data_IF_736559828146
#
_entry.id   IF_736559828146
#
_cell.length_a   1.000
_cell.length_b   1.000
_cell.length_c   1.000
_cell.angle_alpha   90.00
_cell.angle_beta   90.00
_cell.angle_gamma   90.00
#
_symmetry.space_group_name_H-M   'P 1'
#
loop_
_entity.id
_entity.type
_entity.pdbx_description
1 polymer ?
#
# COMPACT_ATOMS: atom_id res chain seq x y z
N UNK A 1 -20.34 1.32 29.54
CA UNK A 1 -19.59 0.85 29.83
C UNK A 1 -17.91 1.60 29.01
N UNK A 2 -17.07 2.11 29.58
CA UNK A 2 -16.51 3.16 29.41
C UNK A 2 -15.46 2.68 28.45
N UNK A 3 -15.26 3.12 26.70
CA UNK A 3 -14.25 2.88 25.59
C UNK A 3 -13.49 4.34 26.00
N UNK A 4 -13.13 5.10 27.04
CA UNK A 4 -13.13 6.61 27.45
C UNK A 4 -11.42 6.24 27.51
N UNK A 5 -10.90 5.23 27.51
CA UNK A 5 -9.21 5.09 27.32
C UNK A 5 -8.21 4.37 26.12
N UNK A 6 -9.27 4.17 25.44
CA UNK A 6 -8.64 3.94 23.72
C UNK A 6 -8.94 4.08 22.24
N UNK A 7 -7.94 5.53 22.41
CA UNK A 7 -8.21 6.46 21.11
C UNK A 7 -7.10 5.23 19.55
N UNK A 8 -8.40 5.06 19.25
CA UNK A 8 -8.33 4.01 17.97
C UNK A 8 -7.94 4.98 17.18
N UNK A 9 -7.01 5.10 16.08
CA UNK A 9 -6.36 6.09 15.29
C UNK A 9 -6.63 5.66 13.85
N UNK A 10 -8.24 5.43 13.86
CA UNK A 10 -8.84 5.29 12.46
C UNK A 10 -8.21 5.63 11.28
N UNK A 11 -8.27 7.44 11.54
CA UNK A 11 -8.23 8.45 10.30
C UNK A 11 -6.39 7.99 9.69
N UNK A 12 -5.69 7.64 10.81
CA UNK A 12 -3.91 7.59 11.10
C UNK A 12 -4.04 5.96 10.16
N UNK A 13 -5.07 5.34 10.17
CA UNK A 13 -4.93 3.92 9.48
C UNK A 13 -5.19 4.15 7.99
N UNK A 14 -6.45 5.12 7.96
CA UNK A 14 -6.91 5.19 6.70
C UNK A 14 -5.48 6.03 5.76
N UNK A 15 -4.92 6.85 6.32
CA UNK A 15 -3.93 7.86 5.63
C UNK A 15 -2.69 6.85 5.11
N UNK A 16 -2.35 5.87 6.12
CA UNK A 16 -1.60 4.57 6.13
C UNK A 16 -2.08 3.91 4.54
N UNK A 17 -3.06 3.14 4.63
CA UNK A 17 -3.66 2.69 3.81
C UNK A 17 -3.17 3.34 2.35
N UNK A 18 -4.01 4.82 2.42
CA UNK A 18 -3.81 5.68 1.13
C UNK A 18 -2.47 5.86 0.67
N UNK A 19 -1.37 6.04 2.02
CA UNK A 19 0.10 6.05 1.41
C UNK A 19 1.20 5.15 0.89
N UNK A 20 0.19 3.79 1.27
CA UNK A 20 0.79 2.55 1.32
C UNK A 20 0.35 2.04 -0.68
N UNK A 21 -1.02 2.81 -0.94
CA UNK A 21 -1.65 2.90 -2.12
C UNK A 21 -0.83 3.34 -3.62
N UNK A 22 -0.67 4.35 -2.59
CA UNK A 22 0.08 5.71 -3.87
C UNK A 22 1.48 5.05 -4.08
N UNK A 23 1.95 4.48 -2.88
CA UNK A 23 3.66 4.31 -3.15
C UNK A 23 3.59 2.80 -4.43
N UNK A 24 2.36 1.90 -4.19
CA UNK A 24 3.14 0.79 -4.97
C UNK A 24 2.25 1.02 -6.53
N UNK A 25 1.00 2.48 -6.60
CA UNK A 25 1.07 2.92 -8.22
C UNK A 25 2.82 3.53 -8.70
N UNK A 26 3.49 4.23 -7.99
CA UNK A 26 4.84 4.77 -8.04
C UNK A 26 5.44 4.06 -8.32
N UNK A 27 5.65 2.61 -7.87
CA UNK A 27 6.57 1.62 -8.54
C UNK A 27 6.06 0.91 -9.92
N UNK A 28 4.45 0.64 -9.95
CA UNK A 28 4.51 0.54 -11.20
C UNK A 28 4.42 1.37 -12.59
N UNK A 29 4.66 2.89 -11.98
CA UNK A 29 4.98 3.90 -13.51
C UNK A 29 6.30 4.27 -13.15
N UNK A 30 7.25 3.75 -12.38
CA UNK A 30 9.06 3.71 -12.36
C UNK A 30 8.73 2.44 -13.41
N UNK A 31 8.42 1.76 -13.59
CA UNK A 31 8.91 0.40 -14.22
C UNK A 31 8.77 0.63 -15.83
N UNK A 32 7.61 1.48 -16.11
CA UNK A 32 7.26 1.80 -17.55
C UNK A 32 8.13 2.96 -17.93
N UNK A 33 8.47 3.98 -17.17
CA UNK A 33 9.75 4.38 -17.67
C UNK A 33 11.42 4.56 -17.60
N UNK A 34 11.01 3.14 -17.42
CA UNK A 34 12.70 2.53 -17.02
C UNK A 34 13.19 1.85 -18.37
N UNK A 35 12.04 1.05 -18.88
CA UNK A 35 11.97 0.25 -20.09
C UNK A 35 11.98 1.68 -21.09
N UNK A 36 11.27 2.47 -20.90
CA UNK A 36 11.39 3.91 -22.54
C UNK A 36 12.54 4.49 -22.13
N UNK A 37 13.48 5.02 -21.15
CA UNK A 37 14.87 5.21 -20.80
C UNK A 37 16.19 4.13 -21.53
N UNK A 38 15.83 3.07 -21.09
CA UNK A 38 16.73 1.97 -22.04
C UNK A 38 16.63 2.45 -23.20
N UNK A 39 15.48 2.17 -24.14
CA UNK A 39 15.19 1.98 -25.84
C UNK A 39 15.86 3.55 -26.18
N UNK A 40 15.46 4.62 -25.07
CA UNK A 40 16.14 5.80 -25.71
C UNK A 40 17.79 5.94 -25.77
N UNK A 41 18.18 5.39 -24.97
CA UNK A 41 19.45 5.34 -24.86
C UNK A 41 20.51 4.23 -26.49
N UNK A 42 19.81 3.55 -26.44
CA UNK A 42 20.11 2.79 -28.11
C UNK A 42 21.56 2.76 -28.09
N UNK A 43 22.40 2.90 -29.47
CA UNK A 43 23.66 1.80 -29.49
C UNK A 43 24.36 3.37 -30.27
N UNK A 44 24.62 4.69 -29.64
CA UNK A 44 25.09 5.75 -30.53
C UNK A 44 26.52 4.88 -31.24
N UNK A 45 27.26 5.23 -32.02
CA UNK A 45 28.45 4.56 -32.68
C UNK A 45 28.68 3.25 -32.87
N UNK A 46 27.68 2.43 -32.37
CA UNK A 46 27.43 0.75 -32.46
C UNK A 46 27.78 0.44 -30.91
N UNK A 47 28.35 1.80 -29.70
CA UNK A 47 28.49 1.45 -28.62
C UNK A 47 27.57 0.86 -27.48
N UNK A 48 27.35 -0.12 -27.46
CA UNK A 48 25.76 -1.06 -26.72
C UNK A 48 25.84 -0.51 -24.95
N UNK A 49 27.44 -0.37 -24.55
CA UNK A 49 27.94 -0.71 -23.04
C UNK A 49 27.17 -0.07 -22.40
N UNK A 50 26.55 1.53 -22.25
CA UNK A 50 25.63 1.81 -21.35
C UNK A 50 24.66 1.61 -21.21
N UNK A 51 23.79 0.65 -22.69
CA UNK A 51 22.88 0.81 -22.44
C UNK A 51 22.50 -1.14 -21.88
N UNK A 52 23.79 -1.64 -21.97
CA UNK A 52 23.61 -2.75 -21.44
C UNK A 52 24.06 -2.75 -19.61
N UNK A 53 24.10 -1.71 -19.25
CA UNK A 53 24.93 -1.23 -17.77
C UNK A 53 23.26 -0.82 -17.71
N UNK A 54 22.61 0.21 -18.24
CA UNK A 54 21.70 0.43 -17.64
C UNK A 54 20.28 -0.71 -18.08
N UNK A 55 20.42 -1.69 -19.00
CA UNK A 55 19.47 -2.74 -18.75
C UNK A 55 19.81 -3.64 -17.51
N UNK A 56 20.93 -3.68 -17.00
CA UNK A 56 21.47 -4.75 -16.01
C UNK A 56 21.02 -3.93 -14.48
N UNK A 57 20.77 -2.84 -14.68
CA UNK A 57 20.70 -1.71 -13.07
C UNK A 57 18.64 -2.32 -13.19
N UNK A 58 18.22 -2.32 -14.60
CA UNK A 58 16.82 -2.13 -14.56
C UNK A 58 15.81 -3.18 -14.42
N UNK A 59 16.65 -4.09 -14.58
CA UNK A 59 16.81 -5.93 -14.27
C UNK A 59 16.95 -5.77 -12.85
N UNK A 60 18.07 -5.41 -12.20
CA UNK A 60 18.25 -5.99 -10.94
C UNK A 60 16.92 -4.79 -9.86
N UNK A 61 16.71 -3.60 -10.24
CA UNK A 61 16.04 -2.55 -9.65
C UNK A 61 14.12 -3.44 -9.67
N UNK A 62 14.04 -3.69 -10.98
CA UNK A 62 12.65 -4.57 -11.10
C UNK A 62 12.55 -5.44 -10.42
N UNK A 63 13.35 -6.32 -9.24
CA UNK A 63 13.31 -7.35 -9.17
C UNK A 63 12.90 -6.85 -7.43
N UNK A 64 14.06 -5.72 -7.39
CA UNK A 64 13.55 -4.81 -5.72
C UNK A 64 12.33 -4.26 -5.68
N UNK A 65 11.85 -3.72 -6.68
CA UNK A 65 10.73 -2.91 -6.87
C UNK A 65 9.29 -4.04 -6.85
N UNK A 66 9.04 -5.44 -7.12
CA UNK A 66 8.79 -6.15 -6.82
C UNK A 66 8.13 -6.43 -5.81
N UNK A 67 9.26 -6.88 -4.90
CA UNK A 67 9.61 -7.52 -3.88
C UNK A 67 9.16 -6.48 -2.52
N UNK A 68 9.50 -5.29 -2.81
CA UNK A 68 8.93 -3.88 -2.04
C UNK A 68 7.84 -3.65 -2.69
N UNK A 69 6.94 -4.00 -3.68
CA UNK A 69 5.14 -3.98 -4.11
C UNK A 69 4.78 -4.43 -2.77
N UNK A 70 5.69 -6.33 -3.10
CA UNK A 70 4.56 -7.41 -1.96
C UNK A 70 4.63 -7.02 -0.94
N UNK A 71 5.71 -6.82 -0.59
CA UNK A 71 5.54 -6.04 1.35
C UNK A 71 4.82 -5.10 1.73
N UNK A 72 4.78 -4.43 0.40
CA UNK A 72 3.73 -2.94 1.00
C UNK A 72 2.15 -3.59 0.86
N UNK A 73 1.39 -4.42 -0.75
CA UNK A 73 0.75 -5.19 -0.52
C UNK A 73 0.08 -5.98 1.00
N UNK A 74 1.07 -6.21 1.41
CA UNK A 74 1.49 -7.57 2.84
C UNK A 74 0.61 -6.33 3.79
N UNK A 75 1.07 -5.20 4.35
CA UNK A 75 0.85 -4.20 4.69
C UNK A 75 0.21 -3.64 4.93
N UNK A 76 -0.45 -3.06 3.88
CA UNK A 76 -1.73 -3.02 3.10
C UNK A 76 -3.12 -3.98 3.84
N UNK A 77 -2.86 -5.08 3.48
CA UNK A 77 -4.17 -5.97 4.25
C UNK A 77 -4.08 -6.38 5.32
N UNK A 78 -2.86 -6.17 5.79
CA UNK A 78 -2.92 -5.87 7.36
C UNK A 78 -3.26 -4.46 8.14
N UNK A 79 -2.88 -3.55 7.80
CA UNK A 79 -3.74 -2.42 7.94
C UNK A 79 -5.19 -2.33 7.63
N UNK A 80 -5.47 -2.72 6.41
CA UNK A 80 -6.84 -2.64 6.11
C UNK A 80 -7.64 -3.75 7.19
N UNK A 81 -7.25 -4.68 7.03
CA UNK A 81 -8.27 -5.94 8.46
C UNK A 81 -8.11 -5.58 9.76
N UNK A 82 -6.94 -4.94 10.29
CA UNK A 82 -7.37 -4.07 11.73
C UNK A 82 -8.07 -3.28 11.51
N UNK A 83 -8.48 -2.08 10.65
CA UNK A 83 -9.67 -0.88 10.96
C UNK A 83 -10.58 -1.36 10.31
N UNK A 84 -11.12 -2.81 9.40
CA UNK A 84 -12.31 -3.33 9.53
C UNK A 84 -12.49 -3.97 10.59
N UNK A 85 -11.96 -4.34 11.55
CA UNK A 85 -12.10 -5.13 12.80
C UNK A 85 -12.39 -4.37 13.74
N UNK A 86 -12.03 -2.78 13.87
CA UNK A 86 -12.54 -1.85 14.41
C UNK A 86 -13.75 -1.42 14.30
N UNK A 87 -13.97 -1.11 12.69
CA UNK A 87 -15.26 -1.04 12.22
C UNK A 87 -16.36 -1.81 12.67
N UNK A 88 -16.11 -2.71 12.74
CA UNK A 88 -17.23 -3.73 13.15
C UNK A 88 -17.38 -4.04 14.53
N UNK A 89 -16.10 -4.15 15.04
CA UNK A 89 -16.34 -4.04 16.44
C UNK A 89 -17.27 -3.22 16.94
N UNK A 90 -17.34 -1.13 16.48
CA UNK A 90 -18.15 -0.55 16.33
C UNK A 90 -19.30 -1.08 16.58
N UNK A 91 -19.95 -1.25 15.86
CA UNK A 91 -21.36 -1.86 14.56
C UNK A 91 -22.19 -2.42 15.71
N UNK A 92 -21.06 -3.65 16.01
CA UNK A 92 -21.41 -4.75 16.96
C UNK A 92 -22.25 -4.01 18.37
N UNK A 93 -21.15 -2.97 18.89
CA UNK A 93 -21.71 -2.50 19.76
C UNK A 93 -23.00 -1.10 20.31
N UNK A 94 -22.53 -0.60 19.04
CA UNK A 94 -23.76 0.37 18.99
C UNK A 94 -25.13 -0.49 18.62
N UNK A 95 -25.05 -1.58 18.06
CA UNK A 95 -26.32 -2.36 17.92
C UNK A 95 -26.69 -3.12 19.36
N UNK A 96 -25.54 -3.60 20.22
CA UNK A 96 -25.81 -4.01 21.27
C UNK A 96 -26.43 -2.68 22.54
N UNK A 97 -25.85 -1.77 22.25
CA UNK A 97 -27.06 -0.48 22.97
C UNK A 97 -28.08 -0.29 22.29
N UNK A 98 -28.46 -0.21 21.56
CA UNK A 98 -29.78 -0.07 21.12
C UNK A 98 -30.72 -0.89 21.56
N UNK A 99 -30.24 -2.40 21.57
CA UNK A 99 -31.33 -3.57 22.11
C UNK A 99 -31.18 -3.79 23.58
N UNK A 100 -30.30 -3.05 24.32
CA UNK A 100 -30.75 -2.69 25.67
C UNK A 100 -31.70 -1.83 26.25
N UNK A 101 -31.84 -0.60 25.41
CA UNK A 101 -32.41 0.55 25.61
C UNK A 101 -34.25 -0.05 25.11
N UNK A 102 -34.19 -0.58 24.10
CA UNK A 102 -35.79 -1.14 24.10
C UNK A 102 -36.20 -2.42 25.10
N UNK A 103 -35.59 -2.20 25.81
CA UNK A 103 -36.40 -3.50 26.17
C UNK A 103 -36.47 -2.70 28.13
N UNK A 104 -35.97 -1.97 28.45
CA UNK A 104 -36.31 -1.20 29.41
C UNK A 104 -37.49 -0.25 29.36
N UNK A 105 -38.48 -0.68 28.56
CA UNK A 105 -39.95 0.42 28.44
C UNK A 105 -41.02 -0.41 28.49
#
# INVERSE_FOLDING_TARGET
MAYDDIDVPMQSMRELEQAITDAIEEFEDATRNSEALESSIGSPLGRSTLRSEAQRFEEAWDDKRKTLQEHLADLLERVSGTREAWEDLDRELAAASEVQDGNDG
#
